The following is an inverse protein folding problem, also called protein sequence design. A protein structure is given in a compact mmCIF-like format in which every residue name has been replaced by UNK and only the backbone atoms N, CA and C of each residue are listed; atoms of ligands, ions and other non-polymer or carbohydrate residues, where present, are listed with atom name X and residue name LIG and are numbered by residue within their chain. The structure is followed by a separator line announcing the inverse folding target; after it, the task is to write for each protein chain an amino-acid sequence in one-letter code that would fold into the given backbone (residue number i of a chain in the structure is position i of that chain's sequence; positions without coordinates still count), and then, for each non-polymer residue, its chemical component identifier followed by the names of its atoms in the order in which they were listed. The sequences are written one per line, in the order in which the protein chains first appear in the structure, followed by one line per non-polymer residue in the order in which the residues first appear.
data_IF_037036202012
#
_entry.id   IF_037036202012
#
_cell.length_a   1.000
_cell.length_b   1.000
_cell.length_c   1.000
_cell.angle_alpha   90.00
_cell.angle_beta   90.00
_cell.angle_gamma   90.00
#
_symmetry.space_group_name_H-M   'P 1'
#
loop_
_entity.id
_entity.type
_entity.pdbx_description
1 polymer ?
#
# COMPACT_ATOMS: atom_id res chain seq x y z
N UNK A 1 29.73 -33.39 2.54
CA UNK A 1 30.60 -32.23 2.80
C UNK A 1 30.97 -31.90 1.39
N UNK A 2 31.38 -33.25 0.37
CA UNK A 2 31.93 -33.28 -1.20
C UNK A 2 31.12 -32.08 -1.65
N UNK A 3 29.79 -32.26 -1.80
CA UNK A 3 29.11 -31.60 -2.90
C UNK A 3 29.11 -30.04 -2.59
N UNK A 4 29.13 -29.31 -1.75
CA UNK A 4 28.67 -28.65 -1.49
C UNK A 4 30.67 -27.74 -1.39
N UNK A 5 31.43 -28.44 -0.70
CA UNK A 5 32.81 -27.86 -0.96
C UNK A 5 33.29 -27.83 -3.00
N UNK A 6 32.59 -28.62 -3.84
CA UNK A 6 32.16 -29.12 -5.30
C UNK A 6 31.82 -27.48 -5.80
N UNK A 7 30.47 -27.05 -4.89
CA UNK A 7 30.01 -26.24 -5.85
C UNK A 7 30.39 -24.63 -5.57
N UNK A 8 30.97 -24.80 -4.45
CA UNK A 8 32.02 -23.46 -3.74
C UNK A 8 32.56 -23.06 -4.63
N UNK A 9 33.98 -24.27 -4.73
CA UNK A 9 34.81 -24.11 -5.61
C UNK A 9 34.06 -23.50 -7.74
N UNK A 10 33.42 -24.46 -7.64
CA UNK A 10 32.90 -24.36 -9.29
C UNK A 10 32.10 -23.00 -9.58
N UNK A 11 31.17 -22.62 -8.62
CA UNK A 11 31.53 -21.26 -8.10
C UNK A 11 32.58 -19.98 -8.22
N UNK A 12 33.15 -20.29 -7.69
CA UNK A 12 34.71 -19.82 -7.63
C UNK A 12 35.65 -19.27 -9.04
N UNK A 13 35.17 -20.41 -9.57
CA UNK A 13 36.45 -20.46 -10.84
C UNK A 13 35.56 -20.08 -12.06
N UNK A 14 34.07 -20.37 -12.17
CA UNK A 14 32.96 -19.79 -13.06
C UNK A 14 33.14 -18.36 -12.64
N UNK A 15 33.02 -17.41 -11.45
CA UNK A 15 33.06 -16.27 -11.47
C UNK A 15 34.53 -15.61 -12.00
N UNK A 16 35.42 -15.71 -11.17
CA UNK A 16 36.64 -15.55 -11.64
C UNK A 16 36.84 -15.25 -12.87
N UNK A 17 36.91 -16.73 -13.82
CA UNK A 17 36.58 -16.37 -15.08
C UNK A 17 36.75 -15.25 -16.18
N UNK A 18 35.14 -14.91 -15.36
CA UNK A 18 34.61 -13.73 -16.00
C UNK A 18 34.68 -12.14 -16.08
N UNK A 19 35.36 -11.92 -14.62
CA UNK A 19 34.76 -11.04 -14.00
C UNK A 19 36.29 -10.62 -13.40
N UNK A 20 37.09 -11.57 -13.04
CA UNK A 20 38.36 -11.45 -12.30
C UNK A 20 38.32 -11.39 -10.70
N UNK A 21 36.72 -11.39 -10.37
CA UNK A 21 36.40 -11.22 -8.80
C UNK A 21 36.27 -12.43 -8.28
N UNK A 22 36.62 -12.44 -6.77
CA UNK A 22 36.55 -13.46 -6.20
C UNK A 22 35.17 -14.16 -4.66
N UNK A 23 34.70 -14.47 -5.25
CA UNK A 23 33.21 -14.60 -4.27
C UNK A 23 33.46 -15.64 -3.21
N UNK A 24 32.46 -15.53 -2.19
CA UNK A 24 31.80 -16.55 -1.29
C UNK A 24 30.44 -17.47 -1.00
N UNK A 25 30.60 -18.42 -1.07
CA UNK A 25 29.26 -19.21 -0.69
C UNK A 25 28.82 -19.73 0.38
N UNK A 26 27.84 -18.43 0.99
CA UNK A 26 27.26 -18.87 2.29
C UNK A 26 26.16 -19.66 2.44
N UNK A 27 26.38 -21.09 2.96
CA UNK A 27 25.00 -21.70 3.12
C UNK A 27 24.60 -21.93 4.69
N UNK A 28 25.29 -20.92 5.29
CA UNK A 28 24.64 -21.30 6.85
C UNK A 28 23.45 -20.98 7.45
N UNK A 29 22.44 -20.51 6.03
CA UNK A 29 20.99 -20.18 6.51
C UNK A 29 20.02 -21.66 5.70
N UNK A 30 19.61 -22.48 6.38
CA UNK A 30 18.93 -23.53 5.16
C UNK A 30 17.98 -22.95 4.66
N UNK A 31 17.58 -21.90 4.33
CA UNK A 31 16.34 -21.33 3.55
C UNK A 31 17.17 -20.67 2.48
N UNK A 32 18.43 -19.93 3.17
CA UNK A 32 18.80 -19.09 2.02
C UNK A 32 20.54 -19.35 1.95
N UNK A 33 20.24 -19.40 0.35
CA UNK A 33 21.70 -19.25 -0.16
C UNK A 33 22.63 -17.89 -0.48
N UNK A 34 23.64 -17.20 -0.31
CA UNK A 34 24.50 -16.10 -0.29
C UNK A 34 25.53 -16.28 -1.29
N UNK A 35 25.15 -15.66 -1.90
CA UNK A 35 26.79 -15.38 -3.22
C UNK A 35 27.36 -13.81 -2.70
N UNK A 36 28.53 -13.68 -2.26
CA UNK A 36 29.00 -12.20 -1.89
C UNK A 36 30.61 -12.33 -2.14
N UNK A 37 30.80 -10.78 -2.56
CA UNK A 37 32.15 -10.43 -3.07
C UNK A 37 33.35 -11.22 -1.48
N UNK A 38 34.50 -11.75 -1.68
CA UNK A 38 35.30 -11.97 -0.70
C UNK A 38 35.95 -10.51 0.31
N UNK A 39 35.84 -9.44 -0.79
CA UNK A 39 36.55 -8.01 -0.29
C UNK A 39 35.29 -7.65 0.22
N UNK A 40 36.19 -6.15 1.02
CA UNK A 40 35.87 -5.58 1.81
C UNK A 40 34.72 -4.44 1.68
N UNK A 41 34.53 -4.80 0.20
CA UNK A 41 33.86 -3.61 -0.47
C UNK A 41 32.90 -4.33 -1.74
N UNK A 42 31.78 -3.88 -1.78
CA UNK A 42 31.03 -4.12 -2.30
C UNK A 42 31.55 -4.08 -3.94
N UNK A 43 30.61 -5.00 -5.10
CA UNK A 43 31.33 -4.63 -6.34
C UNK A 43 29.99 -4.55 -7.28
N UNK A 44 29.65 -3.26 -8.00
CA UNK A 44 29.04 -3.13 -9.10
C UNK A 44 28.82 -4.48 -10.07
N UNK A 45 29.89 -4.51 -10.86
CA UNK A 45 30.68 -5.69 -11.72
C UNK A 45 29.75 -6.46 -11.61
N UNK A 46 29.74 -7.03 -10.06
CA UNK A 46 29.60 -8.57 -9.93
C UNK A 46 27.91 -8.27 -9.74
N UNK A 47 27.28 -7.42 -9.66
CA UNK A 47 25.69 -7.34 -10.01
C UNK A 47 25.43 -6.99 -11.41
N UNK A 48 26.15 -6.20 -12.04
CA UNK A 48 26.01 -6.16 -13.54
C UNK A 48 26.17 -7.94 -14.42
N UNK A 49 27.04 -9.07 -13.59
CA UNK A 49 27.53 -9.59 -13.91
C UNK A 49 26.14 -10.82 -13.93
N UNK A 50 25.95 -10.94 -12.66
CA UNK A 50 24.43 -11.69 -12.03
C UNK A 50 23.50 -11.26 -12.51
N UNK A 51 23.66 -9.93 -13.19
CA UNK A 51 22.32 -9.88 -13.75
C UNK A 51 22.18 -10.58 -15.47
N UNK A 52 23.55 -10.48 -16.17
CA UNK A 52 23.69 -10.96 -17.52
C UNK A 52 23.66 -12.59 -17.46
N UNK A 53 23.89 -13.11 -16.24
CA UNK A 53 23.86 -14.82 -16.29
C UNK A 53 22.38 -14.90 -15.96
N UNK A 54 21.97 -14.45 -14.84
CA UNK A 54 20.35 -15.16 -15.12
C UNK A 54 19.47 -14.13 -16.40
N UNK A 55 19.45 -12.79 -16.82
CA UNK A 55 18.91 -12.40 -18.13
C UNK A 55 19.62 -13.23 -19.57
N UNK A 56 20.60 -14.40 -19.78
CA UNK A 56 21.07 -14.35 -20.43
C UNK A 56 19.94 -15.48 -21.24
N UNK A 57 19.98 -15.56 -22.93
CA UNK A 57 18.26 -16.20 -23.03
C UNK A 57 18.02 -17.59 -22.81
N UNK A 58 19.45 -18.51 -22.56
CA UNK A 58 19.06 -19.88 -22.33
C UNK A 58 18.75 -20.12 -20.72
N UNK A 59 18.89 -19.11 -19.88
CA UNK A 59 18.67 -19.14 -18.83
C UNK A 59 17.16 -18.21 -18.06
N UNK A 60 16.94 -17.08 -17.98
CA UNK A 60 15.75 -16.83 -17.93
C UNK A 60 15.63 -15.14 -18.10
N UNK A 61 15.52 -15.51 -19.41
CA UNK A 61 14.98 -14.11 -20.50
C UNK A 61 13.87 -13.09 -20.03
N UNK A 62 14.57 -12.43 -19.62
CA UNK A 62 13.47 -10.89 -19.56
C UNK A 62 12.21 -10.65 -20.22
N UNK A 63 12.00 -11.47 -21.83
CA UNK A 63 10.86 -11.84 -22.44
C UNK A 63 9.82 -12.43 -21.74
N UNK A 64 10.29 -14.24 -20.68
CA UNK A 64 9.66 -14.98 -20.23
C UNK A 64 9.72 -15.06 -18.86
N UNK A 65 10.31 -14.06 -18.19
CA UNK A 65 10.65 -13.92 -16.78
C UNK A 65 10.56 -12.94 -16.07
N UNK A 66 9.58 -12.19 -15.40
CA UNK A 66 9.04 -11.38 -14.40
C UNK A 66 10.63 -11.01 -13.68
N UNK A 67 11.17 -9.71 -14.08
CA UNK A 67 12.42 -8.97 -13.55
C UNK A 67 11.78 -8.04 -12.34
N UNK A 68 11.51 -7.92 -11.13
CA UNK A 68 11.10 -7.07 -10.34
C UNK A 68 12.23 -6.05 -9.97
N UNK A 69 12.47 -4.64 -10.63
CA UNK A 69 13.43 -3.69 -9.54
C UNK A 69 13.12 -2.97 -8.68
N UNK A 70 13.60 -2.89 -7.58
CA UNK A 70 13.36 -2.76 -5.87
C UNK A 70 14.69 -2.10 -5.88
N UNK A 71 14.31 -0.97 -4.77
CA UNK A 71 15.34 -0.22 -3.66
C UNK A 71 15.26 -1.18 -1.98
N UNK A 72 16.39 -1.00 -1.64
CA UNK A 72 16.66 -2.08 -0.23
C UNK A 72 15.97 -0.38 1.10
N UNK A 73 16.35 -0.65 2.09
CA UNK A 73 15.46 0.33 3.62
C UNK A 73 16.98 1.62 3.08
N UNK A 74 18.17 1.04 3.01
CA UNK A 74 19.47 2.26 2.53
C UNK A 74 19.49 2.62 1.55
N UNK A 75 18.08 2.63 0.24
CA UNK A 75 18.42 3.12 -1.04
C UNK A 75 19.45 2.05 -1.79
N UNK A 76 20.00 1.16 -2.11
CA UNK A 76 20.35 0.64 -2.59
C UNK A 76 19.78 -0.39 -3.33
N UNK A 77 19.47 -0.34 -5.02
CA UNK A 77 19.30 -0.79 -5.66
C UNK A 77 19.14 -2.38 -5.79
N UNK A 78 18.20 -3.32 -5.83
CA UNK A 78 18.67 -4.50 -6.17
C UNK A 78 17.64 -4.81 -7.43
N UNK A 79 17.28 -6.26 -7.59
CA UNK A 79 16.60 -6.78 -8.79
C UNK A 79 16.24 -8.46 -8.50
N UNK A 80 14.87 -8.92 -8.86
CA UNK A 80 14.51 -9.60 -8.01
C UNK A 80 13.84 -10.42 -9.25
N UNK A 81 14.21 -11.93 -9.19
CA UNK A 81 13.20 -12.92 -10.23
C UNK A 81 12.59 -14.15 -9.19
N UNK A 82 11.35 -14.69 -9.77
CA UNK A 82 11.04 -16.22 -9.19
C UNK A 82 10.87 -16.83 -10.18
N UNK A 83 11.64 -18.09 -9.55
CA UNK A 83 11.54 -19.10 -10.40
C UNK A 83 11.24 -20.48 -10.04
N UNK A 84 10.41 -21.41 -9.51
CA UNK A 84 9.87 -22.78 -9.46
C UNK A 84 9.76 -21.96 -7.78
N UNK A 85 10.38 -22.51 -6.99
CA UNK A 85 10.27 -22.24 -5.71
C UNK A 85 11.14 -21.49 -4.92
N UNK A 86 11.85 -20.98 -5.55
CA UNK A 86 13.32 -20.08 -5.19
C UNK A 86 13.05 -18.73 -5.85
N UNK A 87 13.47 -17.82 -4.49
CA UNK A 87 13.15 -16.05 -5.39
C UNK A 87 14.64 -15.66 -5.34
N UNK A 88 15.14 -15.48 -6.29
CA UNK A 88 16.69 -14.80 -6.60
C UNK A 88 16.70 -13.12 -6.33
N UNK A 89 17.48 -12.84 -5.66
CA UNK A 89 17.20 -11.24 -5.81
C UNK A 89 19.44 -11.06 -5.53
N UNK A 90 19.42 -9.92 -6.59
CA UNK A 90 21.03 -9.27 -6.88
C UNK A 90 20.68 -7.81 -6.35
N UNK A 91 21.63 -7.64 -5.26
CA UNK A 91 21.98 -6.73 -4.51
C UNK A 91 22.86 -6.11 -5.84
N UNK A 92 22.36 -4.82 -6.36
CA UNK A 92 23.56 -3.88 -7.58
C UNK A 92 24.70 -3.23 -7.13
N UNK A 93 24.86 -2.71 -6.13
CA UNK A 93 25.53 -2.02 -5.19
C UNK A 93 26.86 -2.91 -4.26
N UNK A 94 26.48 -3.57 -4.31
CA UNK A 94 27.16 -4.77 -3.49
C UNK A 94 27.80 -5.87 -3.97
N UNK A 95 27.12 -6.52 -5.16
CA UNK A 95 27.56 -7.91 -6.18
C UNK A 95 26.83 -8.88 -5.57
N UNK A 96 25.96 -9.17 -4.12
CA UNK A 96 25.59 -10.04 -3.70
C UNK A 96 24.33 -10.82 -4.43
N UNK A 97 24.26 -11.73 -4.43
CA UNK A 97 23.43 -13.04 -5.21
C UNK A 97 22.81 -13.48 -3.82
N UNK A 98 21.55 -13.20 -3.45
CA UNK A 98 20.70 -14.15 -2.41
C UNK A 98 19.70 -15.22 -2.88
N UNK A 99 19.59 -15.91 -2.87
CA UNK A 99 18.80 -17.06 -3.35
C UNK A 99 17.70 -17.65 -2.44
N UNK A 100 16.53 -17.54 -2.15
CA UNK A 100 15.90 -17.98 -0.88
C UNK A 100 15.00 -18.72 -1.65
N UNK A 101 14.08 -19.65 -0.50
CA UNK A 101 13.01 -20.67 -0.49
C UNK A 101 13.23 -22.28 -0.22
N UNK A 102 12.18 -23.00 -0.05
CA UNK A 102 12.09 -23.86 1.71
C UNK A 102 12.89 -25.15 0.90
N UNK A 103 13.62 -25.17 -0.07
CA UNK A 103 14.01 -26.13 -0.72
C UNK A 103 15.45 -25.66 -1.58
N UNK A 104 16.03 -24.30 -1.06
CA UNK A 104 16.89 -23.86 -2.20
C UNK A 104 18.60 -24.34 -1.69
N UNK A 105 18.81 -24.99 -0.54
CA UNK A 105 20.05 -25.82 -0.91
C UNK A 105 20.15 -26.81 -1.95
N UNK A 106 18.82 -27.46 -2.35
CA UNK A 106 18.91 -28.62 -3.34
C UNK A 106 18.72 -27.98 -4.67
N UNK A 107 18.01 -27.28 -4.92
CA UNK A 107 17.86 -26.41 -6.00
C UNK A 107 19.13 -25.54 -6.54
N UNK A 108 20.21 -24.89 -5.49
CA UNK A 108 20.93 -24.60 -5.99
C UNK A 108 21.84 -25.53 -6.34
N UNK A 109 22.70 -26.76 -5.90
CA UNK A 109 23.12 -27.64 -5.59
C UNK A 109 23.09 -28.19 -7.53
N UNK A 110 21.95 -28.47 -7.55
CA UNK A 110 21.10 -29.38 -9.01
C UNK A 110 20.82 -28.45 -10.04
N UNK A 111 20.40 -26.79 -9.91
CA UNK A 111 19.80 -26.17 -10.66
C UNK A 111 21.08 -25.18 -11.27
N UNK A 112 22.07 -24.76 -10.02
CA UNK A 112 22.12 -23.43 -10.12
C UNK A 112 23.49 -23.54 -11.06
N UNK A 113 24.34 -24.90 -11.04
CA UNK A 113 25.37 -25.01 -11.83
C UNK A 113 24.64 -24.96 -13.51
N UNK A 114 23.56 -25.79 -13.76
CA UNK A 114 23.14 -25.42 -15.38
C UNK A 114 22.81 -23.75 -15.61
N UNK A 115 22.83 -23.31 -14.79
CA UNK A 115 22.38 -21.93 -15.05
C UNK A 115 23.75 -21.59 -15.57
N UNK A 116 25.06 -21.66 -14.71
CA UNK A 116 26.31 -21.15 -14.94
C UNK A 116 26.73 -21.89 -16.46
N UNK A 117 26.56 -22.96 -16.10
CA UNK A 117 26.83 -23.94 -17.95
C UNK A 117 26.39 -23.26 -19.04
N UNK A 118 24.74 -22.94 -18.92
CA UNK A 118 24.16 -22.33 -20.27
C UNK A 118 24.09 -21.15 -20.32
N UNK A 119 24.83 -20.16 -19.66
CA UNK A 119 25.24 -18.64 -19.53
C UNK A 119 27.14 -18.95 -20.79
N UNK A 120 27.55 -20.22 -20.63
CA UNK A 120 28.53 -20.21 -21.60
C UNK A 120 28.41 -20.67 -23.03
N UNK A 121 26.84 -21.25 -23.00
CA UNK A 121 26.28 -22.12 -24.17
C UNK A 121 25.98 -20.58 -24.74
N UNK A 122 26.15 -20.43 -26.59
CA UNK A 122 25.61 -19.67 -27.30
C UNK A 122 24.05 -19.61 -27.20
N UNK A 123 23.30 -18.84 -27.35
CA UNK A 123 21.77 -18.72 -27.40
C UNK A 123 21.33 -19.50 -28.36
N UNK A 124 20.52 -20.43 -27.45
CA UNK A 124 19.72 -21.45 -28.20
C UNK A 124 18.64 -21.00 -29.31
N UNK A 125 17.90 -21.22 -30.53
CA UNK A 125 16.87 -20.96 -30.94
C UNK A 125 15.32 -20.46 -30.19
N UNK A 126 14.87 -19.95 -30.18
CA UNK A 126 14.06 -19.27 -29.15
C UNK A 126 12.78 -20.57 -29.16
N UNK A 127 12.51 -21.43 -27.96
CA UNK A 127 11.60 -22.03 -28.02
C UNK A 127 10.62 -21.70 -28.26
N UNK A 128 9.56 -22.15 -28.94
CA UNK A 128 7.80 -21.64 -28.65
C UNK A 128 7.34 -21.57 -27.36
N UNK A 129 6.47 -20.30 -26.46
CA UNK A 129 6.44 -20.78 -25.47
C UNK A 129 5.40 -21.45 -25.21
N UNK A 130 5.91 -22.80 -23.99
CA UNK A 130 5.49 -23.52 -23.62
C UNK A 130 4.05 -23.41 -22.62
N UNK A 131 2.65 -23.86 -23.07
CA UNK A 131 1.24 -24.01 -22.71
C UNK A 131 1.61 -23.81 -21.14
N UNK A 132 2.64 -25.06 -20.67
CA UNK A 132 3.38 -25.39 -19.18
C UNK A 132 3.53 -24.64 -17.92
N UNK A 133 3.94 -23.46 -18.75
CA UNK A 133 4.13 -22.32 -17.92
C UNK A 133 3.48 -21.41 -17.19
N UNK A 134 2.12 -21.17 -18.08
CA UNK A 134 1.17 -20.89 -17.70
C UNK A 134 0.02 -21.61 -16.60
N UNK A 135 0.02 -22.48 -16.69
CA UNK A 135 -0.03 -23.76 -15.98
C UNK A 135 0.34 -23.78 -14.43
N UNK A 136 1.98 -23.61 -14.64
CA UNK A 136 2.81 -23.60 -12.93
C UNK A 136 2.01 -21.58 -12.47
N UNK A 137 1.97 -20.62 -13.13
CA UNK A 137 1.43 -19.76 -12.67
C UNK A 137 -0.13 -19.90 -12.08
N UNK A 138 -1.19 -20.28 -12.98
CA UNK A 138 -2.11 -21.15 -12.20
C UNK A 138 -2.12 -21.50 -11.00
N UNK A 139 -1.53 -22.76 -10.82
CA UNK A 139 -1.09 -23.57 -9.68
C UNK A 139 -0.10 -23.42 -8.49
N UNK A 140 0.39 -22.17 -8.71
CA UNK A 140 1.25 -21.28 -7.84
C UNK A 140 -0.10 -20.28 -7.04
N UNK A 141 -0.71 -19.58 -7.93
CA UNK A 141 -1.95 -18.73 -7.28
C UNK A 141 -2.89 -19.86 -6.77
N UNK A 142 -3.25 -21.13 -6.94
CA UNK A 142 -3.95 -22.08 -6.12
C UNK A 142 -3.19 -22.47 -4.70
N UNK A 143 -1.95 -22.81 -5.00
CA UNK A 143 -1.05 -23.48 -4.12
C UNK A 143 -1.14 -22.34 -2.90
N UNK A 144 -0.81 -21.00 -2.93
CA UNK A 144 -0.23 -19.56 -2.21
C UNK A 144 -1.95 -19.26 -1.41
N UNK A 145 -3.04 -19.85 -2.31
CA UNK A 145 -4.35 -19.70 -1.48
C UNK A 145 -4.51 -20.61 -0.55
N UNK A 146 -4.00 -22.05 -1.09
CA UNK A 146 -4.26 -23.39 0.07
C UNK A 146 -3.36 -23.12 1.00
N UNK A 147 -2.63 -22.46 1.04
CA UNK A 147 -1.54 -22.27 2.52
C UNK A 147 -2.23 -21.18 3.06
N UNK A 148 -2.76 -20.25 2.39
CA UNK A 148 -3.35 -19.00 2.90
C UNK A 148 -4.63 -19.25 4.19
N UNK A 149 -5.36 -20.43 2.91
CA UNK A 149 -7.08 -21.13 3.89
C UNK A 149 -5.91 -21.39 5.12
N UNK A 150 -5.11 -22.36 5.26
CA UNK A 150 -4.36 -23.02 6.58
C UNK A 150 -3.79 -21.77 7.60
N UNK A 151 -3.41 -20.79 6.96
CA UNK A 151 -3.08 -19.84 8.00
C UNK A 151 -4.09 -19.26 8.40
N UNK A 152 -4.86 -19.02 7.72
CA UNK A 152 -6.58 -18.07 8.38
C UNK A 152 -7.02 -18.63 8.88
N UNK A 153 -7.39 -20.43 8.89
CA UNK A 153 -8.11 -20.99 9.56
C UNK A 153 -7.59 -21.35 10.75
N UNK A 154 -6.75 -21.11 10.94
CA UNK A 154 -5.33 -21.57 12.21
C UNK A 154 -5.64 -19.97 13.47
N UNK A 155 -5.33 -18.74 12.37
CA UNK A 155 -5.73 -17.41 13.14
C UNK A 155 -7.42 -17.43 13.43
N UNK A 156 -7.69 -17.52 12.67
CA UNK A 156 -9.43 -17.76 13.11
C UNK A 156 -9.98 -17.82 14.68
N UNK A 157 -9.59 -19.18 15.04
CA UNK A 157 -9.35 -20.43 16.09
C UNK A 157 -8.82 -19.48 16.92
N UNK A 158 -7.85 -18.58 17.19
CA UNK A 158 -7.15 -18.27 18.03
C UNK A 158 -7.63 -16.86 17.97
N UNK A 159 -8.58 -16.27 17.66
CA UNK A 159 -9.22 -15.02 17.79
C UNK A 159 -10.42 -15.00 17.96
N UNK A 160 -11.66 -16.35 17.68
CA UNK A 160 -12.87 -16.72 18.45
C UNK A 160 -12.54 -16.94 19.51
N UNK A 161 -11.41 -17.31 20.40
CA UNK A 161 -10.70 -17.69 21.84
C UNK A 161 -10.46 -16.69 22.43
N UNK A 162 -9.76 -15.64 22.11
CA UNK A 162 -9.52 -14.66 22.49
C UNK A 162 -10.98 -13.52 22.99
N UNK A 163 -11.59 -13.43 21.97
CA UNK A 163 -12.62 -12.51 21.75
C UNK A 163 -13.69 -13.01 22.63
N UNK A 164 -14.23 -14.48 22.91
CA UNK A 164 -15.09 -15.15 23.92
C UNK A 164 -14.52 -14.86 25.16
N UNK A 165 -13.26 -14.74 25.70
CA UNK A 165 -12.53 -14.71 27.01
C UNK A 165 -12.77 -12.88 27.17
N UNK A 166 -12.74 -12.00 26.54
CA UNK A 166 -13.06 -10.63 26.58
C UNK A 166 -14.28 -10.20 26.96
N UNK A 167 -15.34 -10.93 25.96
CA UNK A 167 -16.73 -10.38 26.26
C UNK A 167 -17.12 -11.10 27.70
N UNK A 168 -16.91 -12.09 28.34
CA UNK A 168 -17.11 -12.59 29.69
C UNK A 168 -16.51 -11.70 30.67
N UNK A 169 -15.22 -11.09 30.55
CA UNK A 169 -14.46 -10.70 31.43
C UNK A 169 -15.49 -8.77 31.23
N UNK A 170 -16.04 -8.92 29.88
CA UNK A 170 -16.63 -7.16 30.20
C UNK A 170 -17.99 -7.63 30.57
N UNK A 171 -18.73 -8.29 30.72
CA UNK A 171 -20.09 -8.33 30.82
C UNK A 171 -20.30 -8.62 32.28
N UNK A 172 -19.02 -9.43 32.97
CA UNK A 172 -18.63 -9.78 34.41
C UNK A 172 -18.41 -8.41 35.14
N UNK A 173 -17.78 -7.27 34.64
CA UNK A 173 -17.54 -6.00 35.01
C UNK A 173 -18.53 -4.89 35.31
N UNK A 174 -19.62 -5.10 34.22
CA UNK A 174 -21.15 -4.28 34.06
C UNK A 174 -21.59 -4.80 35.09
N UNK A 175 -21.84 -6.23 35.73
CA UNK A 175 -22.60 -6.72 36.49
C UNK A 175 -22.17 -6.30 37.98
N UNK A 176 -20.74 -6.16 38.42
CA UNK A 176 -20.30 -5.52 39.26
C UNK A 176 -20.28 -4.00 39.59
N UNK A 177 -20.98 -3.33 37.79
CA UNK A 177 -21.11 -1.65 38.02
C UNK A 177 -22.68 -1.36 38.41
N UNK A 178 -23.36 -1.79 38.05
CA UNK A 178 -24.13 -1.95 38.45
C UNK A 178 -24.66 -2.52 39.81
N UNK A 179 -24.40 -3.23 40.25
CA UNK A 179 -24.53 -4.02 41.94
C UNK A 179 -24.06 -2.63 42.78
N UNK A 180 -22.89 -2.07 42.58
CA UNK A 180 -22.39 -0.90 43.47
C UNK A 180 -23.25 0.32 42.95
N UNK A 181 -23.93 0.61 41.79
CA UNK A 181 -24.76 1.47 41.76
C UNK A 181 -25.95 1.50 42.74
N UNK A 182 -26.77 0.22 42.36
CA UNK A 182 -27.85 -0.23 43.38
C UNK A 182 -27.19 0.58 44.67
N UNK A 183 -26.18 -0.26 45.35
CA UNK A 183 -25.41 0.60 46.88
C UNK A 183 -25.68 1.71 47.16
N UNK A 184 -25.69 2.62 45.76
CA UNK A 184 -25.86 3.67 46.21
C UNK A 184 -26.87 5.12 46.64
N UNK A 185 -27.96 4.49 46.07
CA UNK A 185 -28.89 5.09 45.44
C UNK A 185 -29.66 4.82 47.08
N UNK A 186 -29.22 3.83 47.69
CA UNK A 186 -30.26 3.62 49.04
C UNK A 186 -29.41 5.06 50.41
N UNK A 187 -28.37 5.70 50.07
CA UNK A 187 -27.85 6.47 51.05
C UNK A 187 -28.82 7.83 51.07
N UNK A 188 -29.43 8.27 52.17
CA UNK A 188 -30.35 9.68 52.85
C UNK A 188 -29.54 11.02 52.86
N UNK A 189 -29.98 11.75 51.93
CA UNK A 189 -29.46 13.40 51.77
C UNK A 189 -29.51 13.64 53.41
N UNK A 190 -28.29 14.18 53.37
CA UNK A 190 -27.75 14.74 54.83
C UNK A 190 -28.06 16.64 54.52
N UNK A 191 -29.24 17.07 55.24
CA UNK A 191 -29.71 18.70 55.43
C UNK A 191 -28.34 19.40 56.01
N UNK A 192 -27.86 20.13 55.62
CA UNK A 192 -27.07 21.28 56.46
C UNK A 192 -28.19 22.51 56.62
N UNK A 193 -28.60 22.77 58.02
CA UNK A 193 -29.39 24.02 58.41
C UNK A 193 -28.65 25.45 59.01
N UNK A 194 -28.57 26.13 58.26
CA UNK A 194 -28.13 27.58 59.09
C UNK A 194 -29.30 28.61 59.10
N UNK A 195 -29.63 29.26 60.24
CA UNK A 195 -30.80 29.97 60.53
C UNK A 195 -30.57 31.65 60.26
N UNK A 196 -31.61 31.54 60.30
CA UNK A 196 -32.25 33.26 60.02
C UNK A 196 -31.41 34.59 60.96
N UNK A 197 -31.19 35.61 60.07
CA UNK A 197 -31.02 36.47 61.14
C UNK A 197 -30.37 38.37 60.19
N UNK A 198 -31.85 39.18 59.26
CA UNK A 198 -32.18 40.13 59.47
C UNK A 198 -31.20 41.32 59.87
N UNK A 199 -31.72 42.55 58.90
CA UNK A 199 -31.57 43.63 58.98
C UNK A 199 -30.25 44.55 57.93
N UNK A 200 -30.74 45.41 56.62
CA UNK A 200 -30.65 46.95 56.95
C UNK A 200 -29.12 47.33 56.57
N UNK A 201 -28.91 48.24 55.32
CA UNK A 201 -28.61 49.38 55.30
C UNK A 201 -27.14 49.76 55.02
N UNK A 202 -26.92 49.91 53.35
CA UNK A 202 -26.34 51.32 52.98
C UNK A 202 -24.77 51.50 53.67
N UNK A 203 -24.04 51.70 52.54
CA UNK A 203 -22.43 52.35 51.85
C UNK A 203 -21.98 51.61 51.70
N UNK A 204 -21.21 52.42 50.35
CA UNK A 204 -20.28 52.35 49.45
C UNK A 204 -19.08 52.63 50.34
N UNK A 205 -17.17 52.74 50.55
CA UNK A 205 -17.14 51.99 49.59
C UNK A 205 -15.70 51.32 50.23
N UNK A 206 -14.91 50.70 49.09
CA UNK A 206 -13.14 50.61 49.10
C UNK A 206 -12.26 48.87 49.54
N UNK A 207 -11.95 48.52 48.84
CA UNK A 207 -10.20 48.09 48.98
C UNK A 207 -9.78 47.11 49.39
N UNK A 208 -8.97 46.21 48.48
CA UNK A 208 -7.84 45.33 48.59
C UNK A 208 -8.55 44.01 48.74
N UNK A 209 -7.67 42.64 48.22
CA UNK A 209 -6.69 42.45 47.65
C UNK A 209 -6.19 40.84 47.39
N UNK A 210 -6.20 40.77 46.45
CA UNK A 210 -5.70 38.76 45.87
C UNK A 210 -6.79 38.26 46.22
N UNK A 211 -6.51 36.87 45.37
CA UNK A 211 -5.64 36.11 44.63
C UNK A 211 -6.06 35.57 43.06
N UNK A 212 -5.22 35.48 42.44
CA UNK A 212 -4.73 34.21 41.71
C UNK A 212 -6.01 33.05 40.74
N UNK A 213 -6.29 33.77 39.57
CA UNK A 213 -6.89 33.24 38.64
C UNK A 213 -5.74 32.52 37.47
N UNK A 214 -5.36 31.44 37.64
CA UNK A 214 -5.00 30.77 36.64
C UNK A 214 -5.98 29.84 35.63
N UNK A 215 -5.99 31.31 34.60
CA UNK A 215 -6.36 29.96 33.15
C UNK A 215 -5.27 29.05 32.30
N UNK A 216 -5.87 28.14 32.66
CA UNK A 216 -5.65 27.14 32.05
C UNK A 216 -5.60 26.93 30.67
N UNK A 217 -4.49 27.24 29.53
CA UNK A 217 -4.15 27.46 28.40
C UNK A 217 -4.51 25.62 27.96
N UNK A 218 -5.79 25.08 27.29
CA UNK A 218 -6.06 24.11 26.61
C UNK A 218 -5.55 24.12 25.20
N UNK A 219 -3.69 24.44 24.84
CA UNK A 219 -2.99 24.72 23.48
C UNK A 219 -1.82 23.19 24.13
N UNK A 220 -2.21 21.76 23.49
CA UNK A 220 -1.03 21.03 23.09
C UNK A 220 -1.45 19.74 23.32
N UNK A 221 -2.31 19.19 22.71
CA UNK A 221 -1.98 17.23 21.86
C UNK A 221 -2.04 17.18 20.36
N UNK A 222 -2.09 17.86 19.59
CA UNK A 222 -1.93 17.74 17.73
C UNK A 222 -0.41 17.54 17.37
N UNK A 223 0.44 18.10 17.93
CA UNK A 223 1.62 18.14 17.58
C UNK A 223 2.30 16.79 17.43
N UNK A 224 2.29 15.65 18.71
CA UNK A 224 2.92 14.66 18.62
C UNK A 224 2.47 13.61 17.89
N UNK A 225 1.50 13.75 17.20
CA UNK A 225 0.83 12.46 16.08
C UNK A 225 1.47 13.13 14.75
N UNK A 226 1.42 14.08 14.59
CA UNK A 226 2.46 14.64 12.93
C UNK A 226 3.60 14.12 13.06
N UNK A 227 4.76 14.47 14.04
CA UNK A 227 5.78 14.28 13.88
C UNK A 227 6.47 12.66 13.72
N UNK A 228 5.22 12.18 14.53
CA UNK A 228 5.80 10.18 14.55
C UNK A 228 5.12 9.75 13.15
N UNK A 229 4.28 10.18 12.44
CA UNK A 229 4.13 9.82 11.25
C UNK A 229 4.88 10.61 9.86
N UNK A 230 5.33 11.90 10.12
CA UNK A 230 6.55 11.96 9.07
C UNK A 230 7.69 11.36 9.03
N UNK A 231 8.52 10.78 9.95
CA UNK A 231 9.24 9.89 9.43
C UNK A 231 9.29 8.34 9.01
N UNK A 232 7.88 7.88 8.67
CA UNK A 232 7.95 7.08 8.70
C UNK A 232 7.40 6.47 6.89
N UNK A 233 6.80 7.99 6.43
CA UNK A 233 5.79 8.60 5.20
C UNK A 233 6.82 8.91 4.08
N UNK A 234 8.24 9.51 4.62
CA UNK A 234 9.79 9.61 3.55
C UNK A 234 10.11 9.02 2.53
N UNK A 235 9.47 7.56 2.78
CA UNK A 235 10.19 6.38 1.64
C UNK A 235 9.00 6.54 0.44
N UNK A 236 8.18 6.96 -0.55
CA UNK A 236 7.92 7.18 -1.43
C UNK A 236 8.28 8.22 -1.93
N UNK A 237 9.14 8.38 -2.98
CA UNK A 237 9.12 9.34 -4.26
C UNK A 237 8.31 8.91 -5.45
N UNK A 238 7.26 9.63 -4.79
CA UNK A 238 5.59 9.26 -6.20
C UNK A 238 6.35 9.97 -7.48
N UNK A 239 6.57 9.44 -8.40
CA UNK A 239 6.66 10.41 -9.61
C UNK A 239 5.34 11.09 -10.39
N UNK A 240 5.31 12.34 -9.63
CA UNK A 240 4.48 13.06 -9.90
C UNK A 240 4.35 14.80 -10.68
N UNK A 241 3.66 14.83 -11.51
CA UNK A 241 3.73 16.20 -11.94
C UNK A 241 3.06 17.21 -10.71
N UNK A 242 3.39 18.49 -10.45
CA UNK A 242 3.46 19.34 -9.66
C UNK A 242 3.33 21.05 -10.14
N UNK A 243 2.96 21.74 -9.74
CA UNK A 243 2.65 23.56 -10.15
C UNK A 243 2.58 23.21 -11.83
N UNK A 244 3.49 24.23 -12.71
CA UNK A 244 3.13 24.51 -14.13
C UNK A 244 3.41 23.26 -14.84
N UNK A 245 3.80 22.38 -14.27
CA UNK A 245 4.01 21.36 -15.33
C UNK A 245 2.53 20.39 -15.47
N UNK A 246 1.92 19.99 -14.24
CA UNK A 246 0.47 19.77 -14.27
C UNK A 246 -0.06 20.52 -14.91
N UNK A 247 -0.21 21.99 -14.64
CA UNK A 247 -0.96 22.65 -15.22
C UNK A 247 -0.78 23.37 -16.82
N UNK A 248 0.10 22.83 -16.95
CA UNK A 248 0.00 22.70 -18.18
C UNK A 248 -0.23 21.25 -19.27
N UNK A 249 -0.11 20.24 -18.66
CA UNK A 249 -0.63 19.57 -19.08
C UNK A 249 -2.06 19.41 -18.65
N UNK A 250 -3.23 19.50 -18.02
CA UNK A 250 -4.35 20.05 -17.55
C UNK A 250 -4.77 20.83 -18.85
N UNK A 251 -4.18 21.97 -19.51
CA UNK A 251 -4.71 22.86 -20.18
C UNK A 251 -4.61 21.90 -21.64
N UNK A 252 -3.85 20.89 -21.75
CA UNK A 252 -3.81 20.21 -23.11
C UNK A 252 -4.97 19.10 -23.04
N UNK A 253 -5.83 19.09 -22.17
CA UNK A 253 -7.21 18.27 -22.10
C UNK A 253 -8.58 18.68 -21.58
N UNK A 254 -8.54 19.67 -22.48
CA UNK A 254 -9.61 20.16 -22.52
C UNK A 254 -10.81 19.47 -23.97
N UNK A 255 -10.05 18.92 -24.89
CA UNK A 255 -11.18 17.73 -25.28
C UNK A 255 -10.44 16.98 -25.31
N UNK A 256 -11.06 15.40 -25.52
CA UNK A 256 -10.53 14.03 -25.59
C UNK A 256 -9.66 13.96 -26.41
N UNK A 257 -8.55 13.16 -25.60
CA UNK A 257 -7.34 13.25 -26.72
C UNK A 257 -7.09 11.33 -26.15
N UNK A 258 -6.12 10.56 -27.19
CA UNK A 258 -5.69 9.69 -26.62
C UNK A 258 -3.84 9.59 -26.06
N UNK A 259 -3.74 8.69 -25.26
CA UNK A 259 -2.62 8.80 -24.13
C UNK A 259 -1.94 7.88 -23.59
N UNK A 260 -0.67 7.39 -23.34
CA UNK A 260 -0.28 6.47 -22.74
C UNK A 260 -0.68 6.10 -21.29
N UNK A 261 -1.71 4.76 -20.82
CA UNK A 261 -1.68 4.38 -19.73
C UNK A 261 -0.90 4.76 -19.03
N UNK A 262 0.32 3.93 -18.85
CA UNK A 262 1.53 3.81 -17.89
C UNK A 262 1.91 5.03 -17.81
N UNK A 263 2.55 5.54 -18.60
CA UNK A 263 3.59 7.12 -18.57
C UNK A 263 2.89 8.06 -18.35
N UNK A 264 1.23 8.07 -19.21
CA UNK A 264 0.44 9.47 -19.11
C UNK A 264 -0.48 9.21 -17.73
N UNK A 265 -1.20 8.63 -18.25
CA UNK A 265 -2.66 8.57 -17.59
C UNK A 265 -2.51 8.72 -15.78
N UNK A 266 -1.86 7.49 -15.73
CA UNK A 266 -1.61 6.65 -14.77
C UNK A 266 -0.81 8.03 -13.41
N UNK A 267 0.57 8.77 -14.17
CA UNK A 267 0.59 9.93 -13.58
C UNK A 267 0.20 10.97 -13.13
N UNK A 268 -0.69 11.24 -14.29
CA UNK A 268 -1.53 12.35 -14.26
C UNK A 268 -2.71 12.29 -12.88
N UNK A 269 -3.22 11.13 -12.91
CA UNK A 269 -4.01 10.94 -12.20
C UNK A 269 -3.74 10.63 -10.85
N UNK A 270 -2.34 10.06 -10.30
CA UNK A 270 -1.88 10.42 -9.00
C UNK A 270 -1.39 11.89 -9.04
N UNK A 271 -0.89 12.46 -9.70
CA UNK A 271 -0.50 14.22 -9.65
C UNK A 271 -1.96 15.12 -9.14
N UNK A 272 -2.84 14.95 -9.60
CA UNK A 272 -4.12 15.20 -9.84
C UNK A 272 -4.19 14.89 -8.53
N UNK A 273 -4.31 13.74 -7.71
CA UNK A 273 -5.16 13.22 -6.66
C UNK A 273 -4.75 13.77 -5.35
N UNK A 274 -3.42 13.85 -5.46
CA UNK A 274 -2.52 14.25 -4.43
C UNK A 274 -2.35 15.93 -4.40
N UNK A 275 -2.70 16.48 -5.59
CA UNK A 275 -2.56 17.76 -5.41
C UNK A 275 -4.62 18.49 -4.87
N UNK A 276 -5.31 17.41 -4.98
CA UNK A 276 -6.55 17.68 -4.53
C UNK A 276 -6.29 17.25 -2.70
N UNK A 277 -6.25 16.18 -2.71
CA UNK A 277 -6.28 15.62 -1.19
C UNK A 277 -4.94 16.49 -0.32
N UNK A 278 -4.36 17.47 -1.13
CA UNK A 278 -3.16 18.29 -0.01
C UNK A 278 -3.97 19.94 0.29
N UNK A 279 -5.39 19.78 -0.44
CA UNK A 279 -6.44 21.02 -0.10
C UNK A 279 -7.44 20.78 0.63
N UNK A 280 -7.38 20.95 2.25
CA UNK A 280 -8.68 20.81 3.16
C UNK A 280 -10.02 21.16 2.88
N UNK A 281 -10.13 22.03 1.64
CA UNK A 281 -11.71 22.24 1.58
C UNK A 281 -12.10 21.30 0.26
N UNK A 282 -11.18 20.77 -0.15
CA UNK A 282 -11.62 20.08 -1.53
C UNK A 282 -12.25 18.85 -1.11
N UNK A 283 -13.33 18.08 -2.09
CA UNK A 283 -14.28 17.06 -1.32
C UNK A 283 -13.83 16.09 -3.07
N UNK A 284 -12.67 15.15 -2.35
CA UNK A 284 -12.72 14.07 -3.72
C UNK A 284 -13.85 12.62 -3.73
N UNK A 285 -13.56 12.47 -5.62
CA UNK A 285 -14.63 11.52 -5.66
C UNK A 285 -13.77 10.69 -6.51
N UNK A 286 -14.26 9.45 -6.20
CA UNK A 286 -13.18 8.32 -7.32
C UNK A 286 -14.37 7.42 -7.80
N UNK A 287 -14.15 6.95 -9.62
CA UNK A 287 -15.35 6.29 -9.97
C UNK A 287 -14.45 5.81 -10.34
N UNK A 288 -14.39 3.60 -10.50
CA UNK A 288 -14.12 2.79 -11.43
C UNK A 288 -14.44 1.74 -11.08
N UNK A 289 -15.22 1.09 -12.29
CA UNK A 289 -15.85 -0.70 -11.81
C UNK A 289 -14.74 -1.63 -11.93
N UNK A 290 -13.53 -1.30 -12.07
CA UNK A 290 -12.77 -2.27 -11.48
C UNK A 290 -10.92 -1.21 -11.16
N UNK A 291 -10.55 -2.33 -9.64
CA UNK A 291 -9.62 -1.59 -9.06
C UNK A 291 -8.64 -3.11 -8.42
N UNK A 292 -7.34 -3.02 -8.77
CA UNK A 292 -6.70 -3.80 -8.50
C UNK A 292 -5.90 -3.57 -7.36
N UNK A 293 -5.41 -4.28 -5.97
CA UNK A 293 -4.26 -4.30 -5.28
C UNK A 293 -3.34 -3.23 -5.20
N UNK A 294 -2.58 -2.87 -6.05
CA UNK A 294 -1.37 -1.51 -6.41
C UNK A 294 -2.47 -0.78 -6.35
N UNK A 295 -3.31 -0.51 -7.37
CA UNK A 295 -3.67 1.02 -7.63
C UNK A 295 -4.71 1.25 -6.09
N UNK A 296 -5.02 0.67 -5.42
CA UNK A 296 -5.51 0.81 -4.26
C UNK A 296 -4.56 1.22 -3.07
N UNK A 297 -3.26 0.38 -3.19
CA UNK A 297 -2.05 0.79 -2.13
C UNK A 297 -1.91 2.22 -2.97
N UNK A 298 -1.66 2.26 -3.58
CA UNK A 298 -1.46 4.04 -4.28
C UNK A 298 -1.97 4.86 -4.01
N UNK A 299 -3.38 4.77 -4.32
CA UNK A 299 -4.41 5.61 -3.09
C UNK A 299 -4.49 5.73 -1.79
N UNK A 300 -4.09 4.74 -1.03
CA UNK A 300 -3.83 4.71 0.34
C UNK A 300 -2.85 5.35 1.11
N UNK A 301 -1.31 5.38 0.13
CA UNK A 301 -0.37 5.98 0.23
C UNK A 301 -0.45 7.49 0.03
N UNK A 302 -1.04 7.88 -0.97
CA UNK A 302 -1.37 9.57 -1.14
C UNK A 302 -2.03 10.34 -0.35
N UNK A 303 -3.35 9.24 0.30
CA UNK A 303 -3.74 9.47 1.17
C UNK A 303 -3.28 9.78 2.99
N UNK A 304 -2.27 9.07 2.79
CA UNK A 304 -1.58 8.86 4.11
C UNK A 304 -0.84 10.20 3.71
N UNK A 305 -0.06 10.32 2.89
CA UNK A 305 1.03 11.70 2.84
C UNK A 305 -0.05 12.55 3.01
N UNK A 306 -1.23 13.20 2.71
CA UNK A 306 -1.86 14.10 2.88
C UNK A 306 -2.83 13.90 4.07
N UNK A 307 -2.32 13.43 5.03
CA UNK A 307 -3.66 12.39 6.38
C UNK A 307 -4.31 13.45 6.35
N UNK A 308 -3.53 15.00 7.03
CA UNK A 308 -4.36 16.04 7.85
C UNK A 308 -5.49 16.52 6.97
N UNK A 309 -5.59 16.25 5.49
CA UNK A 309 -6.20 17.59 4.82
C UNK A 309 -7.18 16.39 3.62
N UNK A 310 -6.83 14.96 3.60
CA UNK A 310 -7.39 14.38 2.70
C UNK A 310 -8.62 14.15 2.93
N UNK A 311 -9.64 14.09 1.86
CA UNK A 311 -11.06 13.98 2.20
C UNK A 311 -11.91 13.64 0.57
N UNK A 312 -11.67 11.99 0.89
CA UNK A 312 -12.47 11.10 -0.26
C UNK A 312 -13.72 11.18 0.52
N UNK A 313 -14.44 11.67 -0.13
CA UNK A 313 -16.14 12.05 0.07
C UNK A 313 -16.85 10.54 -0.18
N UNK A 314 -16.16 10.35 -1.45
CA UNK A 314 -16.62 8.82 -1.88
C UNK A 314 -16.17 8.44 -3.32
N UNK A 315 -16.05 7.05 -3.08
CA UNK A 315 -15.24 5.73 -4.29
C UNK A 315 -16.41 4.85 -4.55
N UNK A 316 -16.72 5.17 -5.46
CA UNK A 316 -17.47 4.11 -6.47
C UNK A 316 -16.90 2.87 -6.96
N UNK A 317 -16.83 1.70 -6.52
CA UNK A 317 -16.37 0.48 -7.09
C UNK A 317 -17.36 -0.54 -6.73
N UNK A 318 -17.22 -1.35 -7.93
CA UNK A 318 -17.89 -2.65 -8.20
C UNK A 318 -17.17 -4.05 -6.96
N UNK A 319 -17.95 -4.54 -6.32
CA UNK A 319 -18.28 -5.80 -5.29
C UNK A 319 -16.71 -6.41 -6.56
N UNK A 320 -17.36 -6.96 -7.64
CA UNK A 320 -16.08 -7.41 -8.18
C UNK A 320 -15.43 -6.47 -9.33
N UNK A 321 -13.72 -7.00 -8.45
CA UNK A 321 -12.88 -5.58 -8.66
C UNK A 321 -12.34 -5.87 -10.10
N UNK A 322 -12.39 -7.81 -10.73
CA UNK A 322 -11.68 -8.05 -11.69
C UNK A 322 -12.26 -9.28 -11.73
N UNK A 323 -11.76 -10.51 -12.35
CA UNK A 323 -12.25 -12.03 -12.79
C UNK A 323 -12.08 -12.81 -11.57
N UNK A 324 -11.21 -12.36 -10.58
CA UNK A 324 -10.49 -13.21 -9.75
C UNK A 324 -10.84 -12.52 -8.16
N UNK A 325 -10.99 -11.42 -8.31
CA UNK A 325 -10.65 -10.91 -6.70
C UNK A 325 -12.17 -10.13 -6.39
N UNK A 326 -12.38 -9.85 -5.34
CA UNK A 326 -13.64 -9.07 -5.01
C UNK A 326 -13.13 -7.98 -4.33
N UNK A 327 -13.81 -6.80 -3.76
CA UNK A 327 -13.24 -5.29 -3.57
C UNK A 327 -12.98 -5.18 -1.97
N UNK A 328 -13.38 -6.51 -1.31
CA UNK A 328 -12.87 -6.86 0.22
C UNK A 328 -11.43 -7.39 0.15
N UNK A 329 -10.95 -8.51 -1.08
CA UNK A 329 -9.69 -9.46 -1.34
C UNK A 329 -8.72 -7.72 -1.58
N UNK A 330 -9.48 -7.08 -2.15
CA UNK A 330 -8.22 -5.92 -2.96
C UNK A 330 -7.76 -4.84 -1.84
N UNK A 331 -9.23 -4.66 -0.86
CA UNK A 331 -8.69 -3.90 0.56
C UNK A 331 -7.90 -5.05 1.56
N UNK A 332 -8.32 -6.15 1.52
CA UNK A 332 -6.99 -6.87 2.49
C UNK A 332 -5.44 -7.16 2.41
N UNK A 333 -5.30 -7.18 0.92
CA UNK A 333 -4.09 -7.20 0.28
C UNK A 333 -3.49 -5.97 0.68
N UNK A 334 -4.02 -4.66 -0.19
CA UNK A 334 -3.95 -3.34 0.30
C UNK A 334 -3.33 -2.78 1.55
N UNK A 335 -4.05 -3.12 2.61
CA UNK A 335 -4.21 -3.14 3.68
C UNK A 335 -2.58 -3.70 4.50
N UNK A 336 -2.19 -5.09 4.14
CA UNK A 336 -1.31 -5.64 4.84
C UNK A 336 -0.02 -5.34 4.39
N UNK A 337 -0.09 -4.02 3.66
CA UNK A 337 1.49 -3.54 2.84
C UNK A 337 1.49 -2.24 3.75
N UNK A 338 0.80 -1.89 4.49
CA UNK A 338 0.67 -0.82 5.53
C UNK A 338 0.56 -1.04 7.12
N UNK A 339 2.31 -0.27 7.79
CA UNK A 339 1.76 -0.68 9.23
C UNK A 339 0.88 -0.57 10.34
N UNK A 340 0.49 -1.24 11.00
CA UNK A 340 -0.64 -1.63 12.10
C UNK A 340 -0.89 0.32 12.16
N UNK A 341 -0.35 1.10 12.07
CA UNK A 341 -0.42 2.41 13.10
C UNK A 341 -1.19 2.90 12.09
N UNK A 342 -1.18 2.59 10.08
CA UNK A 342 -1.59 3.77 9.20
C UNK A 342 -2.98 3.22 9.16
N UNK A 343 -3.82 1.75 9.47
CA UNK A 343 -4.51 1.24 9.15
C UNK A 343 -5.84 1.82 9.24
N UNK A 344 -5.69 2.06 10.58
CA UNK A 344 -7.38 2.76 10.99
C UNK A 344 -7.52 4.09 10.37
N UNK A 345 -6.45 4.52 10.22
CA UNK A 345 -6.26 5.77 9.05
C UNK A 345 -6.94 5.49 7.55
N UNK A 346 -6.24 4.49 7.12
CA UNK A 346 -6.59 3.99 5.83
C UNK A 346 -8.05 3.84 5.97
N UNK A 347 -8.61 2.73 6.77
CA UNK A 347 -9.86 2.19 7.12
C UNK A 347 -11.28 3.74 7.09
N UNK A 348 -10.63 4.82 7.32
CA UNK A 348 -11.66 5.98 7.86
C UNK A 348 -11.23 6.71 6.58
N UNK A 349 -10.78 7.27 5.95
CA UNK A 349 -10.03 8.62 5.06
C UNK A 349 -10.71 7.41 3.88
N UNK A 350 -10.16 5.87 3.45
CA UNK A 350 -10.48 5.25 2.14
C UNK A 350 -11.39 4.58 2.04
N UNK A 351 -11.12 3.48 2.99
CA UNK A 351 -12.65 2.56 2.63
C UNK A 351 -13.78 2.23 3.38
N UNK A 352 -14.10 3.13 4.29
CA UNK A 352 -15.22 3.55 4.74
C UNK A 352 -15.85 4.67 3.91
N UNK A 353 -14.95 4.82 2.86
CA UNK A 353 -15.82 5.85 1.79
C UNK A 353 -16.21 5.45 0.45
N UNK A 354 -15.92 3.57 0.56
CA UNK A 354 -16.50 2.80 -1.00
C UNK A 354 -17.65 2.90 -0.70
N UNK A 355 -18.64 3.66 -1.71
CA UNK A 355 -19.73 3.11 -2.29
C UNK A 355 -19.72 2.06 -3.15
N UNK A 356 -21.10 1.32 -2.99
CA UNK A 356 -21.16 0.11 -3.98
C UNK A 356 -22.55 0.59 -4.75
N UNK A 357 -22.83 0.79 -5.76
CA UNK A 357 -23.72 1.34 -6.99
C UNK A 357 -24.47 -0.25 -7.08
N UNK A 358 -25.63 0.34 -6.35
CA UNK A 358 -26.97 -0.55 -7.10
C UNK A 358 -26.83 -1.45 -8.61
N UNK A 359 -26.05 -0.17 -9.29
CA UNK A 359 -26.09 -0.88 -11.07
C UNK A 359 -24.92 -0.68 -11.35
N UNK A 360 -24.75 -1.84 -11.94
CA UNK A 360 -23.58 -1.93 -13.12
C UNK A 360 -23.29 -0.15 -13.73
N UNK A 361 -22.32 0.23 -13.21
CA UNK A 361 -21.63 1.33 -13.89
C UNK A 361 -20.07 0.99 -14.72
N UNK A 362 -19.67 1.92 -16.10
CA UNK A 362 -18.99 1.51 -16.46
C UNK A 362 -17.53 2.51 -16.85
N UNK A 363 -18.15 4.12 -16.50
CA UNK A 363 -17.65 4.92 -15.79
C UNK A 363 -16.46 4.90 -14.87
N UNK A 364 -15.06 5.45 -15.42
CA UNK A 364 -14.08 5.70 -14.90
C UNK A 364 -13.51 7.59 -14.92
N UNK A 365 -13.22 7.97 -13.37
CA UNK A 365 -13.16 9.10 -13.11
C UNK A 365 -12.39 9.51 -12.06
N UNK A 366 -11.60 10.37 -11.47
CA UNK A 366 -11.33 11.18 -10.65
C UNK A 366 -12.05 12.52 -10.46
N UNK A 367 -13.10 13.14 -9.34
CA UNK A 367 -12.79 14.31 -9.49
C UNK A 367 -13.00 15.39 -8.34
N UNK A 368 -13.15 16.39 -8.18
CA UNK A 368 -13.02 17.12 -6.78
C UNK A 368 -14.25 18.32 -6.84
N UNK A 369 -14.76 18.80 -5.70
CA UNK A 369 -15.09 19.99 -5.20
C UNK A 369 -14.56 20.85 -4.70
N UNK A 370 -14.58 22.03 -5.15
CA UNK A 370 -13.57 23.11 -4.09
C UNK A 370 -14.23 23.89 -2.64
N UNK A 371 -15.20 23.04 -2.58
CA UNK A 371 -16.52 24.33 -1.42
C UNK A 371 -16.90 25.30 -1.86
N UNK A 372 -16.52 26.06 -2.65
CA UNK A 372 -16.29 26.92 -3.28
C UNK A 372 -17.60 27.21 -4.49
N UNK A 373 -18.02 26.13 -5.41
CA UNK A 373 -18.93 25.69 -5.69
C UNK A 373 -18.36 25.95 -7.10
N UNK A 374 -16.99 25.43 -7.57
CA UNK A 374 -16.53 24.72 -8.51
C UNK A 374 -16.11 23.10 -8.48
N UNK A 375 -15.79 22.92 -9.56
CA UNK A 375 -15.40 21.26 -9.39
C UNK A 375 -14.62 20.93 -10.72
N UNK A 376 -14.11 20.42 -10.63
CA UNK A 376 -13.15 19.44 -11.43
C UNK A 376 -12.96 17.96 -11.55
N UNK A 377 -13.05 17.73 -13.16
CA UNK A 377 -13.31 16.27 -13.26
C UNK A 377 -11.90 15.90 -14.24
N UNK A 378 -11.43 14.38 -13.82
CA UNK A 378 -10.72 13.66 -15.07
C UNK A 378 -11.36 12.66 -15.27
N UNK A 379 -11.80 12.44 -16.62
CA UNK A 379 -12.36 11.13 -17.71
C UNK A 379 -11.47 10.23 -18.20
N UNK A 380 -11.56 9.28 -17.97
CA UNK A 380 -10.79 8.07 -18.79
C UNK A 380 -11.49 6.95 -19.27
N UNK A 381 -11.24 6.38 -20.29
CA UNK A 381 -11.50 5.02 -20.46
C UNK A 381 -10.39 4.00 -19.58
N UNK A 382 -9.68 4.19 -18.96
CA UNK A 382 -8.67 3.65 -18.29
C UNK A 382 -9.22 2.88 -17.05
N UNK A 383 -9.40 1.94 -16.65
CA UNK A 383 -9.45 1.33 -15.31
C UNK A 383 -8.47 1.52 -14.63
N UNK A 384 -8.97 1.33 -13.20
CA UNK A 384 -7.96 1.48 -12.27
C UNK A 384 -6.94 0.40 -11.91
N UNK A 385 -6.41 -0.56 -12.99
CA UNK A 385 -5.86 -1.57 -13.13
C UNK A 385 -4.76 -1.62 -13.50
N UNK A 386 -3.88 -2.90 -13.23
CA UNK A 386 -2.53 -3.14 -14.00
C UNK A 386 -3.01 -3.07 -15.81
N UNK A 387 -4.23 -3.25 -16.44
CA UNK A 387 -4.31 -3.94 -17.12
C UNK A 387 -4.11 -2.31 -18.12
N UNK A 388 -4.64 -1.37 -17.48
CA UNK A 388 -4.16 -0.27 -18.10
C UNK A 388 -3.45 0.94 -17.78
N UNK A 389 -2.61 0.38 -16.68
CA UNK A 389 -1.81 1.32 -16.32
C UNK A 389 0.24 0.55 -16.20
N UNK A 390 0.04 -0.58 -16.53
CA UNK A 390 1.85 -1.87 -16.71
C UNK A 390 1.57 -2.21 -17.75
N UNK A 391 0.53 -2.08 -18.59
CA UNK A 391 0.96 -2.40 -20.19
C UNK A 391 0.98 -1.64 -21.25
N UNK A 392 1.83 -1.26 -22.19
CA UNK A 392 0.89 -0.45 -23.35
C UNK A 392 0.04 0.43 -23.95
N UNK A 393 -1.01 0.45 -22.78
CA UNK A 393 -2.15 0.41 -23.65
C UNK A 393 -2.36 2.20 -23.70
N UNK A 394 -3.57 2.30 -25.09
CA UNK A 394 -3.94 3.93 -25.49
C UNK A 394 -5.06 4.24 -25.01
N UNK A 395 -5.34 5.10 -24.24
CA UNK A 395 -6.35 5.68 -23.14
C UNK A 395 -6.74 6.96 -23.49
N UNK A 396 -8.48 7.27 -23.71
CA UNK A 396 -8.98 7.98 -23.78
C UNK A 396 -8.86 8.82 -22.39
N UNK A 397 -8.62 10.15 -22.54
CA UNK A 397 -8.32 11.15 -21.09
C UNK A 397 -9.09 12.33 -21.79
N UNK A 398 -9.95 12.90 -21.08
CA UNK A 398 -10.22 14.44 -20.81
C UNK A 398 -10.27 14.83 -19.40
N UNK A 399 -10.56 16.40 -19.86
CA UNK A 399 -10.68 17.18 -17.98
C UNK A 399 -11.24 17.85 -18.38
N UNK A 400 -12.19 18.35 -17.20
CA UNK A 400 -13.26 19.58 -17.16
C UNK A 400 -12.92 20.21 -15.71
N UNK A 401 -13.36 20.98 -16.37
CA UNK A 401 -14.15 22.46 -15.14
C UNK A 401 -15.06 22.70 -15.07
N UNK A 402 -15.75 22.43 -14.22
CA UNK A 402 -17.53 22.96 -14.32
C UNK A 402 -18.45 23.47 -12.78
N UNK A 403 -19.83 23.74 -12.74
CA UNK A 403 -20.25 24.02 -11.41
C UNK A 403 -20.40 22.66 -10.79
N UNK A 404 -19.91 22.89 -9.23
CA UNK A 404 -20.52 21.81 -8.24
C UNK A 404 -21.85 21.21 -8.39
N UNK A 405 -22.49 22.13 -8.79
CA UNK A 405 -24.30 21.75 -9.55
C UNK A 405 -24.29 20.82 -10.25
N UNK A 406 -23.62 21.48 -11.44
CA UNK A 406 -23.16 19.95 -12.35
C UNK A 406 -22.58 18.72 -12.47
N UNK A 407 -21.70 19.19 -11.44
CA UNK A 407 -20.85 18.16 -11.30
C UNK A 407 -21.49 17.14 -10.65
N UNK A 408 -22.22 17.15 -9.55
CA UNK A 408 -23.14 16.32 -8.49
C UNK A 408 -24.08 15.82 -9.37
N UNK A 409 -25.14 16.71 -9.97
CA UNK A 409 -25.79 16.23 -11.76
C UNK A 409 -25.34 15.40 -12.66
N UNK A 410 -24.26 15.23 -13.38
CA UNK A 410 -23.87 14.94 -13.99
C UNK A 410 -23.06 13.23 -13.76
N UNK A 411 -22.40 13.34 -12.63
CA UNK A 411 -21.33 12.31 -12.43
C UNK A 411 -21.98 11.91 -10.99
N UNK A 412 -22.16 12.42 -10.05
CA UNK A 412 -22.34 11.56 -8.84
C UNK A 412 -23.92 10.97 -8.63
N UNK A 413 -24.89 11.88 -9.09
CA UNK A 413 -26.60 11.28 -9.11
C UNK A 413 -26.58 10.29 -9.79
N UNK A 414 -26.03 10.04 -10.68
CA UNK A 414 -26.42 8.85 -11.61
C UNK A 414 -25.54 7.51 -11.09
N UNK A 415 -24.45 7.40 -9.97
CA UNK A 415 -23.88 6.80 -9.50
C UNK A 415 -24.72 6.63 -7.74
N UNK A 416 -24.91 7.54 -7.42
CA UNK A 416 -25.67 7.10 -6.62
C UNK A 416 -27.12 6.78 -6.09
N UNK A 417 -27.92 6.93 -7.38
CA UNK A 417 -29.72 6.30 -7.77
C UNK A 417 -29.76 5.09 -6.98
N UNK A 418 -30.33 4.99 -5.63
CA UNK A 418 -30.87 3.86 -5.36
C UNK A 418 -32.57 3.31 -5.71
N UNK A 419 -32.45 2.10 -5.68
CA UNK A 419 -34.22 2.08 -5.63
C UNK A 419 -34.96 2.53 -5.04
N UNK A 420 -35.61 3.62 -5.70
CA UNK A 420 -37.04 3.66 -4.85
C UNK A 420 -37.84 2.39 -5.18
N UNK A 421 -37.75 2.14 -4.06
CA UNK A 421 -39.02 0.82 -3.41
C UNK A 421 -39.82 1.23 -2.96
#
# INVERSE_FOLDING_TARGET
MGEKAAAEKGLEDFVKSKTAESVCLDLSTPSVVVIKQKGKHGSILLGTFWMNVLQHPNNYPVQRYPYKKLYDKNGHYKVMLRVDDVTMTVYMSTGTLTIQGSFVLDWFLKRFSKVMEYYDMPPLEPQPVSDGYLEHEKNWNELMRKDKEKLDATATHYFDKEHLNVVEQSQQKQRELEEKALMLDGMPHLEVAYSNGVTNSTGDPKTEESNGVQQGETTLKNNALVEDLSDDLELLALDLWSGDVLDKQLSLLSTPVIKEGPTYIYKLWKSLLSRWLSNPDCKVFLATPFLDTERMTDICEIVLQNFTTANIEAFYVRIKCNYTEKISDVKRNAQTKFPCKHQPIIEYKVYNRIVYPLRTFHAKFIGCTDGKGGAEVLMTSANFSADHFEHNNLESVVYHTMTEAEFIHKFINPLSASRQS
#
